data_IF_800602071411
#
_entry.id   IF_800602071411
#
_cell.length_a   1.000
_cell.length_b   1.000
_cell.length_c   1.000
_cell.angle_alpha   90.00
_cell.angle_beta   90.00
_cell.angle_gamma   90.00
#
_symmetry.space_group_name_H-M   'P 1'
#
loop_
_entity.id
_entity.type
_entity.pdbx_description
1 polymer ?
#
# COMPACT_ATOMS: atom_id res chain seq x y z
N UNK A 1 -16.91 -6.05 5.29
CA UNK A 1 -16.10 -5.21 3.42
C UNK A 1 -15.43 -5.99 3.37
N UNK A 2 -14.84 -6.29 2.35
CA UNK A 2 -14.14 -7.02 1.78
C UNK A 2 -13.82 -6.30 0.61
N UNK A 3 -12.66 -5.66 0.51
CA UNK A 3 -12.29 -4.84 -0.74
C UNK A 3 -10.99 -5.47 -1.56
N UNK A 4 -10.92 -5.82 -2.85
CA UNK A 4 -10.03 -6.47 -3.63
C UNK A 4 -9.08 -5.90 -4.33
N UNK A 5 -8.14 -5.69 -4.56
CA UNK A 5 -7.41 -5.03 -5.96
C UNK A 5 -6.01 -5.82 -6.35
N UNK A 6 -6.10 -5.50 -7.24
CA UNK A 6 -4.99 -6.53 -8.24
C UNK A 6 -4.53 -5.77 -9.64
N UNK A 7 -3.61 -6.23 -10.41
CA UNK A 7 -2.77 -5.65 -11.80
C UNK A 7 -1.51 -6.14 -11.39
N UNK A 8 -0.81 -5.47 -12.81
CA UNK A 8 0.23 -5.50 -13.03
C UNK A 8 1.24 -4.01 -13.80
N UNK A 9 2.11 -3.86 -13.53
CA UNK A 9 3.12 -2.41 -14.25
C UNK A 9 4.38 -2.71 -14.32
N UNK A 10 5.12 -1.99 -15.14
CA UNK A 10 6.37 -2.25 -15.41
C UNK A 10 7.28 -0.96 -14.85
N UNK A 11 8.51 -1.06 -14.63
CA UNK A 11 9.15 -0.16 -14.12
C UNK A 11 10.63 -0.16 -14.79
N UNK A 12 11.70 0.86 -14.76
CA UNK A 12 12.66 0.88 -15.61
C UNK A 12 13.96 0.24 -14.95
N UNK A 13 13.82 -0.07 -13.75
CA UNK A 13 14.72 -0.40 -12.84
C UNK A 13 14.97 -2.12 -12.78
N UNK A 14 16.12 -2.79 -12.02
CA UNK A 14 16.17 -4.42 -12.22
C UNK A 14 15.29 -4.64 -10.78
N UNK A 15 15.29 -5.52 -11.23
CA UNK A 15 14.16 -6.50 -9.80
C UNK A 15 14.55 -6.13 -8.74
N UNK A 16 16.27 -6.67 -8.06
CA UNK A 16 17.18 -6.21 -7.23
C UNK A 16 16.62 -4.91 -6.70
N UNK A 17 16.63 -3.43 -7.45
CA UNK A 17 16.49 -2.55 -6.84
C UNK A 17 15.08 -2.17 -6.65
N UNK A 18 14.08 -3.14 -7.37
CA UNK A 18 12.54 -2.66 -7.35
C UNK A 18 12.30 -3.36 -5.85
N UNK A 19 12.77 -4.58 -5.34
CA UNK A 19 12.67 -5.34 -4.62
C UNK A 19 12.70 -4.17 -3.29
N UNK A 20 14.17 -3.90 -2.93
CA UNK A 20 14.75 -2.74 -2.51
C UNK A 20 13.97 -1.63 -1.69
N UNK A 21 13.91 -0.87 -2.63
CA UNK A 21 12.82 0.47 -2.89
C UNK A 21 11.33 -0.28 -2.43
N UNK A 22 10.79 -1.53 -2.90
CA UNK A 22 8.87 -1.69 -1.96
C UNK A 22 9.30 -2.77 -0.79
N UNK A 23 10.25 -2.54 -0.38
CA UNK A 23 10.59 -3.25 0.78
C UNK A 23 11.47 -2.51 2.19
N UNK A 24 11.62 -1.18 1.50
CA UNK A 24 12.37 0.11 2.28
C UNK A 24 11.08 1.05 3.31
N UNK A 25 10.39 1.36 4.02
CA UNK A 25 9.32 2.09 4.26
C UNK A 25 10.11 3.50 4.31
N UNK A 26 10.98 3.75 4.06
CA UNK A 26 11.66 5.17 4.49
C UNK A 26 11.49 5.71 2.92
N UNK A 27 11.53 4.61 2.06
CA UNK A 27 12.05 5.01 0.19
C UNK A 27 10.45 4.86 -0.13
N UNK A 28 9.35 3.88 0.08
CA UNK A 28 7.95 4.15 -0.44
C UNK A 28 7.09 5.15 -0.11
N UNK A 29 7.13 4.93 1.73
CA UNK A 29 5.91 5.36 2.59
C UNK A 29 5.78 6.70 1.87
N UNK A 30 6.44 7.48 1.39
CA UNK A 30 6.09 8.92 0.85
C UNK A 30 5.79 9.23 -0.21
N UNK A 31 5.24 7.98 -0.34
CA UNK A 31 4.44 8.14 -2.05
C UNK A 31 3.15 7.40 -2.01
N UNK A 32 2.76 6.94 -0.77
CA UNK A 32 1.68 6.71 -0.22
C UNK A 32 0.63 7.93 -0.35
N UNK A 33 -0.65 7.96 -0.73
CA UNK A 33 -1.58 8.93 -1.14
C UNK A 33 -1.93 9.96 -0.14
N UNK A 34 -1.93 11.26 0.46
CA UNK A 34 -2.11 11.71 1.71
C UNK A 34 -1.28 11.25 3.07
N UNK A 35 -0.14 10.81 2.53
CA UNK A 35 0.78 10.45 3.56
C UNK A 35 0.97 11.58 4.60
N UNK A 36 1.26 11.45 5.71
CA UNK A 36 1.66 12.13 6.81
C UNK A 36 3.25 11.63 7.17
N UNK A 37 3.30 11.12 7.90
CA UNK A 37 4.25 10.37 8.76
C UNK A 37 4.44 9.14 8.99
N UNK A 38 5.60 8.70 9.07
CA UNK A 38 6.14 7.23 8.78
C UNK A 38 7.15 6.83 10.18
N UNK A 39 6.73 5.49 11.25
CA UNK A 39 8.12 5.29 11.97
C UNK A 39 8.34 4.19 11.99
N UNK A 40 9.34 3.63 11.74
CA UNK A 40 10.03 2.30 11.37
C UNK A 40 10.56 1.79 13.04
N UNK A 41 9.67 0.85 13.19
CA UNK A 41 10.13 0.24 14.59
C UNK A 41 11.16 -0.58 14.27
N UNK A 42 11.37 -1.56 13.26
CA UNK A 42 12.31 -2.71 12.76
C UNK A 42 12.17 -2.88 11.55
N UNK A 43 13.22 -3.83 11.27
CA UNK A 43 13.21 -4.06 9.60
C UNK A 43 12.22 -4.36 8.82
N UNK A 44 10.96 -4.93 9.90
CA UNK A 44 9.66 -5.65 9.22
C UNK A 44 8.92 -4.90 10.01
N UNK A 45 8.87 -4.06 11.02
CA UNK A 45 7.41 -3.17 11.80
C UNK A 45 7.98 -1.95 10.92
N UNK A 46 6.77 -1.62 10.59
CA UNK A 46 6.19 0.07 10.46
C UNK A 46 5.20 0.74 10.76
N UNK A 47 5.23 2.23 11.14
CA UNK A 47 3.57 2.54 11.08
C UNK A 47 3.40 3.58 10.36
N UNK A 48 2.85 3.92 9.50
CA UNK A 48 2.06 4.81 8.42
C UNK A 48 1.25 5.45 9.13
N UNK A 49 0.85 6.82 8.86
CA UNK A 49 -0.01 7.91 9.41
C UNK A 49 -0.49 8.66 7.75
N UNK A 50 -1.88 8.37 7.67
CA UNK A 50 -2.30 9.01 6.55
C UNK A 50 -3.49 9.79 7.05
N UNK A 51 -4.52 10.80 6.17
CA UNK A 51 -5.51 11.39 6.03
C UNK A 51 -6.55 11.05 5.53
N UNK A 52 -7.18 10.92 6.17
CA UNK A 52 -8.48 10.60 5.70
C UNK A 52 -9.57 11.65 5.08
N UNK A 53 -10.08 11.12 4.59
CA UNK A 53 -10.87 12.46 4.02
C UNK A 53 -12.28 11.97 3.16
N UNK A 54 -13.69 11.51 3.23
CA UNK A 54 -14.12 10.52 2.43
C UNK A 54 -16.11 10.90 2.92
N UNK A 55 -16.22 12.18 2.58
CA UNK A 55 -17.80 12.44 2.17
C UNK A 55 -17.49 13.08 3.87
N UNK A 56 -18.15 13.80 4.54
CA UNK A 56 -17.56 13.59 6.06
C UNK A 56 -16.94 12.87 7.04
N UNK A 57 -16.39 11.80 6.97
CA UNK A 57 -15.58 11.75 7.41
C UNK A 57 -14.06 12.05 7.30
N UNK A 58 -13.26 12.34 8.06
CA UNK A 58 -12.41 13.67 8.11
C UNK A 58 -11.36 12.88 9.87
N UNK A 59 -10.09 13.06 9.38
CA UNK A 59 -8.75 12.67 10.41
C UNK A 59 -8.14 11.70 9.83
N UNK A 60 -6.93 11.23 11.13
CA UNK A 60 -5.84 10.70 10.64
C UNK A 60 -6.32 8.79 11.07
N UNK A 61 -5.57 8.32 10.18
CA UNK A 61 -5.78 6.46 10.49
C UNK A 61 -4.03 6.20 10.55
N UNK A 62 -3.84 5.72 11.38
CA UNK A 62 -3.22 5.17 12.15
C UNK A 62 -3.10 3.83 11.53
N UNK A 63 -1.65 3.23 10.85
CA UNK A 63 -1.86 1.30 9.95
C UNK A 63 -0.16 1.22 10.45
N UNK A 64 -1.00 -0.14 11.26
CA UNK A 64 0.11 -1.05 11.78
C UNK A 64 0.78 -2.17 10.75
N UNK A 65 1.90 -1.68 10.40
CA UNK A 65 2.25 -2.63 8.82
C UNK A 65 3.26 -3.47 9.43
N UNK A 66 3.16 -4.72 8.78
CA UNK A 66 4.38 -5.95 9.04
C UNK A 66 4.87 -6.50 7.99
N UNK A 67 6.17 -6.75 7.46
CA UNK A 67 6.16 -7.78 6.47
C UNK A 67 6.97 -9.08 6.75
N UNK A 68 5.27 -9.76 6.35
CA UNK A 68 5.24 -11.15 6.31
C UNK A 68 6.04 -12.00 5.98
N UNK A 69 6.32 -11.55 4.78
CA UNK A 69 7.09 -12.69 3.40
C UNK A 69 7.98 -11.93 2.82
N UNK A 70 9.19 -12.38 2.50
CA UNK A 70 10.64 -11.57 1.91
C UNK A 70 10.81 -12.30 0.99
N UNK A 71 11.18 -12.58 0.11
CA UNK A 71 12.07 -13.20 -0.97
C UNK A 71 12.84 -12.29 -1.94
N UNK A 72 13.42 -12.12 -1.60
CA UNK A 72 14.52 -11.41 -2.40
C UNK A 72 15.35 -11.73 -3.76
N UNK A 73 14.77 -10.95 -4.71
CA UNK A 73 14.27 -10.21 -5.45
C UNK A 73 13.36 -10.64 -6.11
N UNK A 74 12.18 -11.56 -5.77
CA UNK A 74 11.04 -12.36 -6.22
C UNK A 74 9.72 -11.76 -5.91
N UNK A 75 9.52 -11.48 -4.77
CA UNK A 75 8.01 -11.08 -3.66
C UNK A 75 8.41 -10.29 -2.35
N UNK A 76 7.43 -9.93 -1.90
CA UNK A 76 7.05 -9.77 -0.85
C UNK A 76 5.41 -10.12 -0.16
N UNK A 77 5.36 -9.76 1.07
CA UNK A 77 4.30 -9.73 1.29
C UNK A 77 3.92 -8.90 2.26
N UNK A 78 2.87 -7.81 2.82
CA UNK A 78 2.82 -6.56 3.69
C UNK A 78 0.98 -7.25 4.47
N UNK A 79 1.31 -7.06 5.82
CA UNK A 79 -0.22 -7.31 6.63
C UNK A 79 0.06 -5.93 7.12
N UNK A 80 -0.94 -5.16 7.30
CA UNK A 80 -1.37 -4.06 7.72
C UNK A 80 -2.86 -3.71 9.02
N UNK A 81 -2.91 -3.43 10.24
CA UNK A 81 -3.96 -3.20 10.78
C UNK A 81 -4.21 -1.65 11.32
N UNK A 82 -4.91 -0.82 11.22
CA UNK A 82 -5.11 0.28 11.71
C UNK A 82 -6.64 0.40 12.11
N UNK A 83 -7.20 1.71 12.34
CA UNK A 83 -8.17 2.45 12.81
C UNK A 83 -8.11 3.90 12.59
N UNK A 84 -9.62 4.40 11.82
CA UNK A 84 -9.50 5.16 11.60
C UNK A 84 -11.23 5.54 11.05
N UNK A 85 -11.62 6.89 12.00
CA UNK A 85 -13.17 7.36 12.01
C UNK A 85 -13.69 6.64 12.26
N UNK A 86 -13.86 5.91 13.54
CA UNK A 86 -14.90 4.65 14.21
C UNK A 86 -14.55 3.57 13.71
N UNK A 87 -13.54 3.23 12.56
CA UNK A 87 -13.76 1.95 12.11
C UNK A 87 -12.62 1.21 12.21
N UNK A 88 -12.51 0.53 11.67
CA UNK A 88 -10.93 -0.56 11.86
C UNK A 88 -10.95 -0.99 10.30
N UNK A 89 -9.47 -1.37 9.59
CA UNK A 89 -8.99 -1.45 8.39
C UNK A 89 -8.05 -2.64 8.91
N UNK A 90 -8.34 -3.59 8.16
CA UNK A 90 -7.41 -5.38 8.09
C UNK A 90 -6.71 -5.43 6.74
N UNK A 91 -5.31 -5.33 6.57
CA UNK A 91 -4.88 -5.24 5.18
C UNK A 91 -4.03 -6.08 4.51
N UNK A 92 -4.09 -6.95 3.28
CA UNK A 92 -2.76 -7.10 2.99
C UNK A 92 -2.61 -6.98 1.37
N UNK A 93 -1.18 -7.10 1.49
CA UNK A 93 -0.66 -6.73 0.10
C UNK A 93 0.40 -7.45 -0.56
N UNK A 94 0.88 -7.64 -1.62
CA UNK A 94 2.02 -8.34 -1.85
C UNK A 94 2.39 -8.04 -3.27
N UNK A 95 3.57 -8.25 -3.71
CA UNK A 95 3.46 -8.49 -5.36
C UNK A 95 4.68 -9.78 -5.67
N UNK A 96 4.85 -9.88 -6.69
CA UNK A 96 6.15 -10.52 -7.23
C UNK A 96 6.77 -9.18 -8.87
N UNK A 97 7.92 -10.00 -8.34
CA UNK A 97 8.95 -8.90 -9.36
C UNK A 97 9.46 -10.10 -10.46
N UNK A 98 9.24 -9.77 -11.81
CA UNK A 98 10.00 -10.44 -12.93
C UNK A 98 10.86 -9.67 -13.80
N UNK A 99 11.82 -9.70 -14.31
CA UNK A 99 12.50 -9.22 -15.59
C UNK A 99 11.68 -9.10 -16.56
N UNK A 100 11.84 -7.85 -16.97
CA UNK A 100 11.27 -7.21 -18.54
C UNK A 100 12.04 -6.80 -19.29
N UNK A 101 11.77 -6.71 -20.95
CA UNK A 101 12.94 -6.43 -21.34
C UNK A 101 13.25 -4.79 -21.21
N UNK A 102 13.11 -3.53 -20.26
CA UNK A 102 13.50 -2.44 -20.25
C UNK A 102 13.63 -2.69 -18.78
N UNK A 103 13.55 -3.21 -17.72
CA UNK A 103 13.41 -3.29 -16.20
C UNK A 103 12.65 -4.33 -15.67
N UNK A 104 11.73 -4.00 -15.11
CA UNK A 104 11.44 -5.24 -13.99
C UNK A 104 9.47 -4.98 -14.57
N UNK A 105 9.09 -5.58 -14.38
CA UNK A 105 7.30 -6.30 -14.44
C UNK A 105 6.98 -6.63 -12.92
N UNK A 106 5.83 -5.78 -12.19
CA UNK A 106 5.36 -6.11 -10.94
C UNK A 106 3.68 -6.68 -11.10
N UNK A 107 3.40 -7.64 -10.47
CA UNK A 107 2.31 -8.12 -10.82
C UNK A 107 1.99 -7.98 -9.10
N UNK A 108 0.93 -7.13 -8.62
CA UNK A 108 0.52 -6.96 -7.23
C UNK A 108 -0.94 -7.43 -6.95
N UNK A 109 -0.99 -7.85 -5.19
CA UNK A 109 -2.25 -7.74 -5.20
C UNK A 109 -2.48 -6.97 -3.74
N UNK A 110 -4.03 -6.82 -3.18
CA UNK A 110 -4.47 -6.32 -2.31
C UNK A 110 -5.67 -6.21 -1.61
N UNK A 111 -5.97 -6.69 -0.52
CA UNK A 111 -7.07 -6.98 0.03
C UNK A 111 -7.33 -5.86 1.19
N UNK A 112 -8.35 -5.33 1.77
CA UNK A 112 -8.82 -4.82 2.80
C UNK A 112 -10.03 -4.69 2.92
N UNK A 113 -9.99 -5.35 4.54
CA UNK A 113 -11.10 -5.57 4.86
C UNK A 113 -11.70 -4.48 6.20
N UNK A 114 -12.76 -3.61 5.92
CA UNK A 114 -13.21 -2.39 6.53
C UNK A 114 -14.79 -2.78 7.80
N UNK A 115 -14.69 -2.57 8.50
CA UNK A 115 -15.59 -2.45 9.78
C UNK A 115 -16.13 -1.54 10.53
N UNK A 116 -17.57 -1.52 11.07
CA UNK A 116 -17.84 -0.76 11.93
C UNK A 116 -18.06 0.90 11.34
N UNK A 117 -17.98 1.76 11.71
CA UNK A 117 -18.90 3.25 11.10
C UNK A 117 -18.29 3.35 9.92
N UNK A 118 -16.96 3.27 9.33
CA UNK A 118 -16.56 3.44 8.10
C UNK A 118 -17.32 2.60 7.22
N UNK A 119 -17.11 1.52 7.32
CA UNK A 119 -17.68 0.40 6.29
C UNK A 119 -18.74 0.87 6.21
N UNK A 120 -19.83 1.11 7.25
CA UNK A 120 -21.21 1.86 7.26
C UNK A 120 -21.47 3.32 6.76
N UNK A 121 -20.49 3.99 6.67
CA UNK A 121 -20.89 5.51 5.95
C UNK A 121 -20.11 5.42 4.97
N UNK A 122 -19.46 4.60 4.74
CA UNK A 122 -18.32 5.13 3.15
C UNK A 122 -18.21 4.11 2.30
N UNK A 123 -18.99 2.82 2.55
CA UNK A 123 -18.84 1.88 1.80
C UNK A 123 -19.04 1.47 0.46
N UNK A 124 -19.93 2.49 -0.17
CA UNK A 124 -20.08 2.62 -1.06
C UNK A 124 -19.03 3.41 -1.97
N UNK A 125 -17.97 4.30 -1.32
CA UNK A 125 -17.32 5.12 -1.85
C UNK A 125 -15.74 4.56 -1.58
N UNK A 126 -15.47 3.38 -0.84
CA UNK A 126 -14.06 2.76 -0.53
C UNK A 126 -13.67 2.29 -1.47
N UNK A 127 -13.94 1.40 -2.60
CA UNK A 127 -13.10 1.05 -3.21
C UNK A 127 -13.18 1.44 -5.01
N UNK A 128 -13.89 2.95 -5.27
CA UNK A 128 -13.26 3.94 -6.16
C UNK A 128 -12.38 4.54 -5.90
N UNK A 129 -12.22 4.82 -4.54
CA UNK A 129 -11.28 6.06 -3.54
C UNK A 129 -10.14 4.80 -3.54
N UNK A 130 -10.26 3.63 -3.17
CA UNK A 130 -8.87 3.02 -3.17
C UNK A 130 -8.48 2.51 -4.47
N UNK A 131 -9.23 1.91 -5.80
CA UNK A 131 -8.58 2.33 -6.48
C UNK A 131 -7.84 3.87 -7.33
N UNK A 132 -8.32 4.59 -7.16
CA UNK A 132 -7.52 6.05 -7.58
C UNK A 132 -6.32 5.89 -6.93
N UNK A 133 -6.61 5.68 -5.27
CA UNK A 133 -5.12 5.79 -4.65
C UNK A 133 -3.82 5.16 -4.96
N UNK A 134 -4.56 3.54 -5.31
CA UNK A 134 -4.09 2.86 -5.94
C UNK A 134 -3.08 2.99 -7.02
N UNK A 135 -4.33 3.90 -7.77
CA UNK A 135 -3.20 4.69 -9.41
C UNK A 135 -2.58 5.46 -9.30
N UNK A 136 -2.65 6.51 -8.42
CA UNK A 136 -1.31 7.24 -7.81
C UNK A 136 -0.05 7.02 -6.99
N UNK A 137 -0.21 5.77 -6.17
CA UNK A 137 0.73 4.72 -5.68
C UNK A 137 1.52 4.37 -6.85
N UNK A 138 1.09 3.62 -7.73
CA UNK A 138 1.78 3.08 -9.19
C UNK A 138 2.54 4.23 -9.96
N UNK A 139 1.76 5.52 -10.41
CA UNK A 139 2.35 6.31 -10.82
C UNK A 139 3.68 7.14 -10.35
N UNK A 140 3.57 7.02 -8.97
CA UNK A 140 4.64 7.36 -8.16
C UNK A 140 5.91 6.58 -8.24
N UNK A 141 5.22 5.35 -7.88
CA UNK A 141 6.39 4.08 -8.12
C UNK A 141 7.36 4.42 -9.37
N UNK A 142 6.34 4.33 -10.48
CA UNK A 142 7.17 4.53 -11.86
C UNK A 142 7.98 5.75 -11.73
N UNK A 143 7.29 6.57 -11.37
CA UNK A 143 8.40 8.21 -11.07
C UNK A 143 9.55 7.65 -10.95
N UNK A 144 9.62 6.97 -9.36
CA UNK A 144 10.64 7.20 -8.17
C UNK A 144 11.60 6.14 -9.06
N UNK A 145 10.97 4.95 -9.85
CA UNK A 145 11.63 3.73 -10.17
C UNK A 145 12.16 4.24 -11.94
N UNK A 146 11.98 4.82 -12.29
CA UNK A 146 12.12 5.58 -14.08
C UNK A 146 13.46 5.26 -14.25
#
# INVERSE_FOLDING_TARGET
MAIKFGGEFEIKRTPEEAYDFLTDPQKFAPLLPDFQSMTQQDATHFTVRVNVGISYIKGAADMKMELTEAERPKRAQYKGQGSAAGGKVAMTAGFDLAPADAGTKVVWQGEAQVFGALASVAGGLLEPLGKKNVQKLIDGLQTALS
#
